data_IF_067348758211
#
_entry.id   IF_067348758211
#
_cell.length_a   1.000
_cell.length_b   1.000
_cell.length_c   1.000
_cell.angle_alpha   90.00
_cell.angle_beta   90.00
_cell.angle_gamma   90.00
#
_symmetry.space_group_name_H-M   'P 1'
#
loop_
_entity.id
_entity.type
_entity.pdbx_description
1 polymer ?
#
# COMPACT_ATOMS: atom_id res chain seq x y z
N UNK A 1 -11.75 -14.78 -20.46
CA UNK A 1 -11.50 -14.89 -19.17
C UNK A 1 -10.91 -13.57 -18.46
N UNK A 2 -12.02 -12.96 -18.21
CA UNK A 2 -11.58 -11.28 -16.95
C UNK A 2 -11.35 -11.97 -15.83
N UNK A 3 -10.00 -12.21 -15.54
CA UNK A 3 -9.62 -12.11 -13.94
C UNK A 3 -10.08 -10.59 -13.87
N UNK A 4 -11.19 -10.35 -13.61
CA UNK A 4 -12.12 -9.33 -12.14
C UNK A 4 -11.02 -9.89 -10.60
N UNK A 5 -9.60 -9.45 -10.80
CA UNK A 5 -8.95 -9.92 -9.83
C UNK A 5 -9.40 -8.45 -8.83
N UNK A 6 -9.52 -8.56 -7.32
CA UNK A 6 -10.22 -7.28 -6.42
C UNK A 6 -9.22 -6.37 -6.45
N UNK A 7 -7.64 -6.11 -6.76
CA UNK A 7 -6.83 -5.57 -6.64
C UNK A 7 -6.53 -5.06 -5.32
N UNK A 8 -6.44 -5.55 -4.41
CA UNK A 8 -6.65 -5.68 -3.25
C UNK A 8 -5.01 -4.95 -2.90
N UNK A 9 -5.08 -4.16 -1.68
CA UNK A 9 -4.05 -4.05 -1.44
C UNK A 9 -4.06 -3.62 0.15
N UNK A 10 -3.10 -4.05 0.73
CA UNK A 10 -2.73 -3.86 2.77
C UNK A 10 -1.66 -2.81 2.84
N UNK A 11 -2.15 -1.97 4.01
CA UNK A 11 -0.64 -1.60 3.81
C UNK A 11 -0.74 -1.30 5.73
N UNK A 12 0.81 -1.89 6.14
CA UNK A 12 0.66 -2.41 7.68
C UNK A 12 2.24 -1.44 7.87
N UNK A 13 1.77 -0.63 9.18
CA UNK A 13 3.40 -0.04 9.86
C UNK A 13 4.28 -1.90 9.89
N UNK A 14 5.44 -1.79 10.07
CA UNK A 14 6.40 -2.62 10.62
C UNK A 14 7.39 -2.21 11.59
N UNK A 15 6.72 -2.04 13.22
CA UNK A 15 7.97 -1.61 13.90
C UNK A 15 9.19 -2.34 14.04
N UNK A 16 9.10 -3.46 13.58
CA UNK A 16 10.42 -4.16 14.14
C UNK A 16 11.42 -4.03 12.59
N UNK A 17 10.73 -3.28 11.83
CA UNK A 17 11.73 -2.66 10.48
C UNK A 17 11.91 -1.45 10.95
N UNK A 18 11.78 -0.69 11.72
CA UNK A 18 12.14 0.94 11.86
C UNK A 18 13.57 0.65 12.23
N UNK A 19 14.49 2.12 12.08
CA UNK A 19 15.71 1.81 11.66
C UNK A 19 16.71 3.18 11.89
N UNK A 20 17.22 3.87 12.40
CA UNK A 20 17.48 5.16 13.06
C UNK A 20 16.45 6.61 12.62
N UNK A 21 15.40 6.17 13.64
CA UNK A 21 14.65 7.36 13.64
C UNK A 21 13.46 7.02 12.17
N UNK A 22 13.66 6.19 11.03
CA UNK A 22 12.92 6.04 10.38
C UNK A 22 11.86 5.00 10.32
N UNK A 23 10.39 5.32 10.25
CA UNK A 23 9.52 4.56 10.71
C UNK A 23 8.96 3.54 9.06
N UNK A 24 8.83 2.31 8.83
CA UNK A 24 8.89 1.40 7.98
C UNK A 24 7.41 1.46 7.63
N UNK A 25 6.79 0.90 6.52
CA UNK A 25 5.65 0.46 6.44
C UNK A 25 5.36 -0.71 4.94
N UNK A 26 4.79 -1.60 4.67
CA UNK A 26 4.75 -2.64 3.83
C UNK A 26 3.50 -2.14 3.26
N UNK A 27 3.22 -2.53 2.26
CA UNK A 27 2.10 -2.80 1.30
C UNK A 27 2.10 -4.19 0.82
N UNK A 28 1.37 -4.83 0.57
CA UNK A 28 0.94 -6.09 0.62
C UNK A 28 0.25 -5.69 -1.23
N UNK A 29 0.29 -5.97 -2.28
CA UNK A 29 -0.36 -6.25 -3.64
C UNK A 29 -1.02 -7.11 -3.85
N UNK A 30 -2.18 -7.48 -4.05
CA UNK A 30 -2.26 -8.85 -4.93
C UNK A 30 -2.07 -8.88 -6.30
N UNK A 31 -1.56 -9.30 -7.12
CA UNK A 31 -1.09 -9.24 -8.15
C UNK A 31 -1.37 -10.40 -9.19
N UNK A 32 -2.85 -10.96 -8.42
CA UNK A 32 -3.14 -12.56 -9.27
C UNK A 32 -2.76 -14.16 -9.09
N UNK A 33 -3.38 -14.56 -9.09
CA UNK A 33 -2.79 -16.06 -9.24
C UNK A 33 -2.32 -16.80 -7.66
N UNK A 34 -3.09 -15.93 -6.86
CA UNK A 34 -2.70 -15.92 -5.19
C UNK A 34 -1.24 -15.47 -4.89
N UNK A 35 -0.78 -14.87 -6.11
CA UNK A 35 0.32 -13.60 -5.65
C UNK A 35 0.61 -12.73 -5.03
N UNK A 36 1.15 -12.47 -4.17
CA UNK A 36 1.21 -11.15 -3.31
C UNK A 36 2.57 -10.06 -3.63
N UNK A 37 2.39 -9.25 -3.66
CA UNK A 37 4.07 -8.73 -3.87
C UNK A 37 4.01 -7.79 -2.88
N UNK A 38 5.55 -7.38 -2.10
CA UNK A 38 5.58 -6.92 -0.85
C UNK A 38 6.33 -5.93 -1.02
N UNK A 39 6.01 -4.37 -0.41
CA UNK A 39 7.16 -3.23 -1.16
C UNK A 39 6.94 -2.24 0.42
N UNK A 40 8.58 -2.09 0.60
CA UNK A 40 8.93 -1.55 1.85
C UNK A 40 8.72 -0.16 1.66
N UNK A 41 8.35 0.65 2.02
CA UNK A 41 8.04 2.13 1.70
C UNK A 41 8.81 3.29 3.51
N UNK A 42 8.79 4.50 3.64
CA UNK A 42 8.94 5.44 4.63
C UNK A 42 7.82 6.27 4.89
N UNK A 43 7.81 6.73 5.69
CA UNK A 43 7.03 7.59 6.47
C UNK A 43 6.45 9.19 5.05
N UNK A 44 7.46 9.25 4.48
CA UNK A 44 6.75 10.00 3.08
C UNK A 44 6.23 9.34 1.78
N UNK A 45 6.31 8.48 1.12
CA UNK A 45 5.63 7.70 0.60
C UNK A 45 4.33 7.14 1.29
N UNK A 46 4.19 6.81 2.38
CA UNK A 46 2.66 6.69 2.64
C UNK A 46 2.08 8.44 2.73
N UNK A 47 2.62 9.57 2.95
CA UNK A 47 1.64 10.45 2.83
C UNK A 47 1.33 10.78 1.02
N UNK A 48 2.48 10.06 0.37
CA UNK A 48 1.54 10.78 -0.86
C UNK A 48 0.82 9.16 -1.22
N UNK A 49 0.79 8.21 -1.42
CA UNK A 49 -0.17 7.02 -1.24
C UNK A 49 -2.06 7.81 -0.24
N UNK A 50 -1.88 8.40 0.58
CA UNK A 50 -2.59 9.05 1.44
C UNK A 50 -3.39 10.30 0.74
N UNK A 51 -2.50 10.97 0.37
CA UNK A 51 -3.24 11.94 -0.85
C UNK A 51 -3.58 11.53 -2.01
N UNK A 52 -3.11 10.63 -2.64
CA UNK A 52 -3.96 10.51 -4.34
C UNK A 52 -5.34 9.26 -3.47
N UNK A 53 -5.22 8.89 -2.72
CA UNK A 53 -6.45 7.82 -2.38
C UNK A 53 -7.65 9.01 -1.77
N UNK A 54 -7.04 9.77 -1.38
CA UNK A 54 -8.36 11.23 -0.99
C UNK A 54 -8.58 11.94 -1.88
N UNK A 55 -7.77 11.86 -3.13
CA UNK A 55 -8.21 12.37 -3.99
C UNK A 55 -9.23 12.06 -4.54
N UNK A 56 -8.67 10.76 -5.06
CA UNK A 56 -9.88 10.13 -5.50
C UNK A 56 -11.22 9.58 -4.98
N UNK A 57 -11.23 9.17 -3.99
CA UNK A 57 -12.38 9.26 -3.05
C UNK A 57 -13.18 10.44 -2.93
N UNK A 58 -12.58 12.12 -3.38
CA UNK A 58 -13.61 12.79 -3.16
C UNK A 58 -13.75 12.89 -4.52
N UNK A 59 -13.38 12.60 -5.87
CA UNK A 59 -13.81 12.74 -7.32
C UNK A 59 -15.20 11.50 -6.87
N UNK A 60 -15.15 10.66 -6.78
CA UNK A 60 -16.27 9.30 -6.22
C UNK A 60 -17.27 9.55 -5.63
N UNK A 61 -17.36 10.86 -4.98
CA UNK A 61 -18.03 11.80 -3.94
C UNK A 61 -19.09 12.53 -4.81
#
# INVERSE_FOLDING_TARGET
MSIKDSGGFEVTRRPDLDGRGRKTYVVDVHVGNGKWVHLTYGKADLQDIRRIIGQALKEDQ
#
